data_IF_811181806492
#
_entry.id   IF_811181806492
#
_cell.length_a   1.000
_cell.length_b   1.000
_cell.length_c   1.000
_cell.angle_alpha   90.00
_cell.angle_beta   90.00
_cell.angle_gamma   90.00
#
_symmetry.space_group_name_H-M   'P 1'
#
loop_
_entity.id
_entity.type
_entity.pdbx_description
1 polymer ?
#
# COMPACT_ATOMS: atom_id res chain seq x y z
N UNK A 1 9.93 7.62 -9.76
CA UNK A 1 10.67 7.79 -8.57
C UNK A 1 11.00 7.03 -7.09
N UNK A 2 11.93 6.25 -7.17
CA UNK A 2 11.89 5.60 -5.73
C UNK A 2 12.36 6.09 -4.90
N UNK A 3 11.68 6.37 -3.76
CA UNK A 3 12.15 6.78 -2.44
C UNK A 3 11.93 6.06 -1.06
N UNK A 4 12.55 6.36 -0.27
CA UNK A 4 11.65 5.43 1.01
C UNK A 4 10.76 6.47 1.50
N UNK A 5 9.78 5.93 2.18
CA UNK A 5 8.81 6.49 3.12
C UNK A 5 9.08 6.18 4.44
N UNK A 6 8.73 7.12 5.14
CA UNK A 6 8.98 6.45 6.36
C UNK A 6 8.57 7.61 7.28
N UNK A 7 8.29 7.39 8.85
CA UNK A 7 8.21 7.70 10.20
C UNK A 7 9.84 8.24 11.13
N UNK A 8 10.38 9.11 10.69
CA UNK A 8 11.97 8.89 11.64
C UNK A 8 12.19 8.86 13.09
N UNK A 9 10.48 9.31 13.91
CA UNK A 9 10.65 8.96 15.44
C UNK A 9 9.59 7.91 15.13
N UNK A 10 9.12 7.11 14.99
CA UNK A 10 7.79 6.29 15.39
C UNK A 10 8.13 5.91 16.46
N UNK A 11 6.72 5.60 17.41
CA UNK A 11 6.59 5.24 18.73
C UNK A 11 6.02 3.82 18.53
N UNK A 12 6.69 2.97 19.68
CA UNK A 12 6.30 1.82 19.59
C UNK A 12 5.08 1.58 20.20
N UNK A 13 3.92 0.66 19.46
CA UNK A 13 2.66 0.41 19.52
C UNK A 13 1.43 1.85 18.82
N UNK A 14 2.40 2.48 17.87
CA UNK A 14 1.54 3.37 17.29
C UNK A 14 1.58 3.10 16.18
N UNK A 15 0.25 2.73 15.20
CA UNK A 15 -0.20 2.14 13.99
C UNK A 15 0.39 3.16 12.33
N UNK A 16 1.36 2.95 11.98
CA UNK A 16 1.46 3.60 11.22
C UNK A 16 1.43 3.48 9.66
N UNK A 17 0.39 4.08 8.35
CA UNK A 17 0.20 4.05 7.61
C UNK A 17 1.49 4.26 6.04
N UNK A 18 1.29 3.44 5.24
CA UNK A 18 2.37 3.34 4.11
C UNK A 18 1.14 3.16 3.00
N UNK A 19 1.82 3.98 1.53
CA UNK A 19 0.37 3.81 0.64
C UNK A 19 1.77 2.83 -0.54
N UNK A 20 1.10 1.94 -1.11
CA UNK A 20 1.73 1.32 -2.33
C UNK A 20 1.56 2.31 -3.21
N UNK A 21 2.99 1.44 -4.51
CA UNK A 21 2.85 2.82 -5.56
C UNK A 21 1.83 2.52 -6.66
N UNK A 22 1.86 3.97 -7.41
CA UNK A 22 0.56 4.02 -7.73
C UNK A 22 0.78 3.18 -9.22
N UNK A 23 -0.57 2.66 -9.65
CA UNK A 23 -0.40 1.46 -10.05
C UNK A 23 -1.00 1.90 -11.88
N UNK A 24 -0.10 2.06 -12.74
CA UNK A 24 -0.81 2.11 -14.25
C UNK A 24 -0.78 0.19 -14.73
N UNK A 25 -2.08 0.76 -15.61
CA UNK A 25 -2.27 -0.68 -16.33
C UNK A 25 -1.44 -0.13 -17.67
N UNK A 26 -0.56 -1.07 -18.42
CA UNK A 26 -0.02 -0.65 -19.47
C UNK A 26 -0.42 -1.34 -20.64
N UNK A 27 -1.05 -2.29 -20.29
CA UNK A 27 -2.12 -3.44 -21.19
C UNK A 27 -2.91 -2.41 -21.94
N UNK A 28 -2.91 -3.80 -23.22
CA UNK A 28 -4.23 -3.40 -23.72
C UNK A 28 -5.52 -4.11 -23.16
N UNK A 29 -5.45 -4.48 -22.25
CA UNK A 29 -6.98 -5.19 -21.61
C UNK A 29 -7.07 -5.03 -20.24
N UNK A 30 -8.32 -4.89 -19.64
CA UNK A 30 -8.53 -4.10 -18.06
C UNK A 30 -8.13 -5.36 -17.23
N UNK A 31 -7.28 -4.90 -15.98
CA UNK A 31 -7.13 -5.24 -14.79
C UNK A 31 -7.71 -5.34 -14.15
N UNK A 32 -8.40 -6.09 -13.31
CA UNK A 32 -8.86 -6.67 -12.03
C UNK A 32 -7.90 -6.80 -10.76
N UNK A 33 -7.77 -5.99 -10.34
CA UNK A 33 -6.68 -6.55 -8.79
C UNK A 33 -7.84 -6.91 -7.63
N UNK A 34 -6.90 -7.56 -7.25
CA UNK A 34 -7.42 -8.66 -6.64
C UNK A 34 -6.75 -8.76 -5.13
N UNK A 35 -5.52 -8.08 -4.78
CA UNK A 35 -5.27 -8.53 -3.32
C UNK A 35 -3.84 -7.89 -3.42
N UNK A 36 -2.97 -7.19 -2.23
CA UNK A 36 -2.03 -6.19 -1.63
C UNK A 36 -1.17 -6.80 -0.46
N UNK A 37 0.04 -7.05 -0.76
CA UNK A 37 0.45 -7.38 0.52
C UNK A 37 2.38 -6.69 0.58
N UNK A 38 2.68 -6.45 1.60
CA UNK A 38 4.27 -6.43 1.76
C UNK A 38 4.94 -7.47 1.71
N UNK A 39 5.95 -7.22 1.65
CA UNK A 39 6.97 -9.33 1.50
C UNK A 39 7.93 -8.86 2.53
N UNK A 40 9.08 -7.88 2.59
CA UNK A 40 10.23 -8.20 3.75
C UNK A 40 9.64 -7.53 5.03
N UNK A 41 8.88 -8.38 5.99
CA UNK A 41 8.83 -7.57 6.63
C UNK A 41 9.31 -7.63 8.29
N UNK A 42 9.99 -7.05 8.97
CA UNK A 42 10.50 -6.94 10.06
C UNK A 42 9.78 -7.96 11.56
N UNK A 43 10.30 -8.76 12.32
CA UNK A 43 9.86 -9.70 13.00
C UNK A 43 8.94 -8.42 14.13
N UNK A 44 9.78 -7.09 14.53
CA UNK A 44 9.34 -6.30 15.06
C UNK A 44 7.73 -5.98 14.61
N UNK A 45 7.39 -5.66 13.67
CA UNK A 45 6.47 -5.43 12.69
C UNK A 45 4.71 -6.23 13.11
N UNK A 46 3.81 -5.61 13.57
CA UNK A 46 2.52 -6.44 12.69
C UNK A 46 2.00 -5.87 11.77
N UNK A 47 1.48 -6.57 10.78
CA UNK A 47 0.31 -5.69 9.77
C UNK A 47 -0.79 -6.11 10.28
N UNK A 48 -1.20 -4.76 10.88
CA UNK A 48 -2.42 -4.97 11.49
C UNK A 48 -3.65 -4.90 10.17
N UNK A 49 -3.53 -4.86 8.86
CA UNK A 49 -4.50 -4.37 7.39
C UNK A 49 -4.11 -3.66 6.36
N UNK A 50 -4.80 -4.17 5.45
CA UNK A 50 -4.90 -2.90 4.18
C UNK A 50 -5.79 -2.78 3.73
N UNK A 51 -5.76 -1.39 3.24
CA UNK A 51 -6.77 -0.49 2.98
C UNK A 51 -6.98 -0.28 1.39
N UNK A 52 -8.03 -0.09 1.15
CA UNK A 52 -7.94 0.90 -0.15
C UNK A 52 -8.59 2.07 -0.30
N UNK A 53 -8.09 3.14 -0.70
CA UNK A 53 -8.39 4.43 -0.77
C UNK A 53 -9.09 4.91 -2.54
N UNK A 54 -9.35 5.87 -2.71
CA UNK A 54 -9.92 6.57 -4.22
C UNK A 54 -9.67 7.86 -4.06
N UNK A 55 -9.07 8.30 -4.85
CA UNK A 55 -8.58 9.81 -5.31
C UNK A 55 -9.26 11.17 -5.79
N UNK A 56 -10.78 9.90 -5.78
CA UNK A 56 -11.96 10.48 -6.30
C UNK A 56 -12.99 11.03 -4.47
N UNK A 57 -12.83 10.39 -3.65
CA UNK A 57 -13.36 10.52 -2.59
C UNK A 57 -12.20 10.74 -1.38
N UNK A 58 -11.09 11.05 -1.41
CA UNK A 58 -9.89 12.11 -1.31
C UNK A 58 -9.46 12.86 -1.85
N UNK A 59 -8.82 14.10 -1.05
CA UNK A 59 -8.29 15.52 -1.24
C UNK A 59 -7.27 15.80 -1.93
N UNK A 60 -7.01 14.21 -2.84
CA UNK A 60 -6.07 13.76 -3.35
C UNK A 60 -5.12 12.60 -3.33
N UNK A 61 -4.40 12.22 -3.41
CA UNK A 61 -3.47 11.08 -3.15
C UNK A 61 -2.89 11.05 -1.58
N UNK A 62 -3.57 10.18 -0.87
CA UNK A 62 -3.18 10.52 0.83
C UNK A 62 -1.77 9.78 0.67
N UNK A 63 -0.48 9.64 0.28
CA UNK A 63 0.80 9.03 0.38
C UNK A 63 1.19 8.79 1.27
N UNK A 64 0.97 9.58 2.79
CA UNK A 64 1.20 9.03 4.25
C UNK A 64 1.26 10.32 5.00
N UNK A 65 0.97 10.41 5.64
CA UNK A 65 0.63 11.40 7.52
C UNK A 65 0.48 10.93 8.48
N UNK A 66 1.37 11.72 9.61
CA UNK A 66 0.82 11.73 11.33
C UNK A 66 -0.63 12.80 11.04
N UNK A 67 -1.72 12.13 11.45
CA UNK A 67 -2.61 12.51 12.33
C UNK A 67 -4.08 12.59 10.75
N UNK A 68 -3.81 12.25 9.66
CA UNK A 68 -5.14 11.76 8.74
C UNK A 68 -5.67 10.50 9.15
N UNK A 69 -6.85 10.66 9.38
CA UNK A 69 -8.13 10.17 10.01
C UNK A 69 -8.42 9.43 8.36
N UNK A 70 -8.11 8.29 7.99
CA UNK A 70 -8.32 8.11 6.96
C UNK A 70 -9.48 6.77 6.88
N UNK A 71 -10.08 6.70 8.47
CA UNK A 71 -11.53 6.14 8.46
C UNK A 71 -12.80 6.76 8.32
N UNK A 72 -12.18 7.84 7.83
CA UNK A 72 -13.75 8.69 7.50
C UNK A 72 -13.94 8.45 5.83
N UNK A 73 -12.85 8.04 5.17
CA UNK A 73 -13.11 7.44 4.12
C UNK A 73 -13.61 6.23 3.78
N UNK A 74 -14.34 5.60 2.45
CA UNK A 74 -14.66 4.70 2.08
C UNK A 74 -13.23 3.51 1.73
N UNK A 75 -13.42 2.11 2.34
CA UNK A 75 -12.12 1.56 2.38
C UNK A 75 -12.61 0.54 1.05
N UNK A 76 -12.23 0.29 0.07
CA UNK A 76 -12.70 -0.48 -1.37
C UNK A 76 -11.14 -1.62 -1.35
N UNK A 77 -10.92 -1.99 0.02
CA UNK A 77 -10.02 -3.27 0.13
C UNK A 77 -10.88 -4.49 -0.37
N UNK A 78 -12.20 -4.56 0.22
CA UNK A 78 -12.85 -6.17 0.11
C UNK A 78 -13.35 -5.89 -1.93
N UNK A 79 -13.31 -4.82 -2.46
CA UNK A 79 -13.62 -4.42 -4.16
C UNK A 79 -13.08 -5.24 -4.72
N UNK A 80 -13.50 -5.66 -6.53
CA UNK A 80 -12.88 -6.00 -7.30
C UNK A 80 -12.94 -4.52 -7.96
N UNK A 81 -11.21 -4.19 -8.62
CA UNK A 81 -10.89 -2.78 -8.57
C UNK A 81 -10.21 -2.70 -10.15
N UNK A 82 -11.40 -2.13 -11.36
CA UNK A 82 -10.71 -2.81 -12.61
C UNK A 82 -9.96 -1.29 -12.91
N UNK A 83 -8.52 -1.54 -13.38
CA UNK A 83 -8.04 -0.64 -14.72
C UNK A 83 -7.78 -0.82 -15.69
N UNK A 84 -8.46 0.32 -16.22
CA UNK A 84 -8.92 -0.03 -17.59
C UNK A 84 -7.36 0.43 -18.59
N UNK A 85 -7.56 -0.09 -19.75
CA UNK A 85 -6.21 -0.27 -20.15
C UNK A 85 -5.45 1.37 -20.39
N UNK A 86 -4.43 0.74 -20.37
CA UNK A 86 -3.86 2.56 -20.23
C UNK A 86 -3.66 3.39 -19.05
N UNK A 87 -4.61 3.20 -18.57
CA UNK A 87 -5.27 3.72 -17.28
C UNK A 87 -4.43 4.10 -16.38
N UNK A 88 -3.79 5.22 -15.66
CA UNK A 88 -3.54 5.03 -14.07
C UNK A 88 -4.42 4.76 -12.92
N UNK A 89 -4.58 3.93 -11.74
CA UNK A 89 -5.74 3.15 -11.43
C UNK A 89 -6.04 5.09 -10.36
N UNK A 90 -7.29 4.92 -10.40
CA UNK A 90 -7.80 6.12 -9.21
C UNK A 90 -7.78 5.66 -7.95
N UNK A 91 -7.75 4.42 -7.95
CA UNK A 91 -7.31 3.64 -6.48
C UNK A 91 -5.75 3.29 -6.25
N UNK A 92 -5.61 3.19 -4.50
CA UNK A 92 -4.10 3.18 -4.36
C UNK A 92 -4.64 2.14 -2.93
N UNK A 93 -3.57 0.96 -2.81
CA UNK A 93 -3.25 0.43 -1.29
C UNK A 93 -2.79 1.63 -0.69
N UNK A 94 -2.81 1.00 0.43
CA UNK A 94 -1.83 1.38 1.95
C UNK A 94 -2.20 0.20 2.59
N UNK A 95 -1.02 0.14 3.57
CA UNK A 95 -0.73 -0.78 4.68
C UNK A 95 -0.78 0.07 6.01
N UNK A 96 -1.10 -1.06 7.02
CA UNK A 96 -1.28 -0.40 8.70
C UNK A 96 -0.46 -1.33 8.59
N UNK A 97 0.49 -0.93 9.73
CA UNK A 97 1.86 -1.37 10.56
C UNK A 97 1.75 -0.67 12.44
N UNK A 98 2.66 -1.89 12.81
CA UNK A 98 2.50 -1.09 14.43
C UNK A 98 4.32 -1.93 14.74
N UNK A 99 4.58 -1.06 15.09
CA UNK A 99 5.96 -1.55 15.21
C UNK A 99 5.57 -2.33 17.08
N UNK A 100 6.50 -3.14 17.30
CA UNK A 100 6.78 -3.36 19.09
C UNK A 100 7.63 -3.48 19.50
N UNK A 101 8.90 -2.76 18.82
CA UNK A 101 10.33 -2.41 18.83
C UNK A 101 11.20 -2.02 18.13
N UNK A 102 12.36 -2.45 17.99
CA UNK A 102 13.28 -1.33 16.74
C UNK A 102 13.39 -2.44 15.67
N UNK A 103 13.25 -2.10 14.49
CA UNK A 103 13.80 -2.99 13.63
C UNK A 103 15.11 -2.86 13.37
N UNK A 104 14.70 -4.14 12.49
CA UNK A 104 16.54 -4.77 12.28
C UNK A 104 16.52 -4.38 10.74
N UNK A 105 15.65 -4.17 10.58
CA UNK A 105 15.70 -3.55 8.86
C UNK A 105 14.29 -3.05 8.13
N UNK A 106 14.36 -1.96 7.26
CA UNK A 106 13.07 -1.45 6.54
C UNK A 106 11.94 -2.72 5.87
N UNK A 107 10.61 -2.38 5.90
CA UNK A 107 9.79 -3.00 5.31
C UNK A 107 10.19 -3.08 3.40
N UNK A 108 10.20 -4.03 2.97
CA UNK A 108 10.69 -3.80 1.58
C UNK A 108 9.80 -4.68 0.48
N UNK A 109 9.66 -4.17 -0.48
CA UNK A 109 8.47 -5.10 -1.83
C UNK A 109 6.92 -5.35 -1.51
N UNK A 110 6.43 -4.77 -2.55
CA UNK A 110 5.24 -4.93 -2.51
C UNK A 110 4.17 -5.48 -3.57
N UNK A 111 3.79 -6.78 -3.19
CA UNK A 111 3.08 -7.74 -4.46
C UNK A 111 2.07 -7.10 -4.64
N UNK A 112 1.43 -7.10 -5.30
CA UNK A 112 0.21 -6.79 -6.56
C UNK A 112 -0.46 -7.97 -6.67
N UNK A 113 -1.67 -8.28 -6.42
CA UNK A 113 -2.33 -9.65 -7.18
C UNK A 113 -3.04 -9.17 -7.84
N UNK A 114 -2.99 -9.85 -9.15
CA UNK A 114 -4.46 -8.95 -10.37
C UNK A 114 -4.64 -9.97 -11.00
N UNK A 115 -6.19 -10.05 -11.68
CA UNK A 115 -6.58 -10.89 -13.02
C UNK A 115 -6.34 -10.33 -14.00
N UNK A 116 -6.37 -10.55 -14.85
CA UNK A 116 -6.13 -10.09 -16.79
C UNK A 116 -6.71 -11.66 -17.21
N UNK A 117 -7.65 -11.42 -18.62
CA UNK A 117 -7.88 -12.40 -19.26
C UNK A 117 -7.88 -14.03 -18.57
N UNK A 118 -8.95 -14.04 -17.48
CA UNK A 118 -8.84 -15.41 -16.75
C UNK A 118 -7.83 -16.19 -16.15
N UNK A 119 -6.75 -15.22 -16.31
CA UNK A 119 -5.54 -15.65 -15.65
C UNK A 119 -4.96 -14.62 -14.32
N UNK A 120 -4.45 -15.24 -13.54
CA UNK A 120 -4.10 -14.36 -12.26
C UNK A 120 -2.38 -14.45 -12.24
N UNK A 121 -1.71 -13.34 -11.87
CA UNK A 121 -0.88 -12.75 -12.10
C UNK A 121 -0.13 -12.03 -10.43
N UNK A 122 1.15 -11.93 -10.50
CA UNK A 122 1.37 -11.42 -9.45
C UNK A 122 2.66 -10.71 -9.31
N UNK A 123 2.48 -9.44 -9.42
CA UNK A 123 3.99 -8.50 -9.43
C UNK A 123 4.48 -7.89 -8.48
N UNK A 124 5.69 -8.17 -8.06
CA UNK A 124 6.21 -7.13 -6.78
C UNK A 124 7.44 -5.87 -7.40
N UNK A 125 6.33 -4.75 -6.89
CA UNK A 125 6.74 -3.70 -7.14
C UNK A 125 7.98 -3.32 -5.92
N UNK A 126 8.98 -2.76 -6.67
CA UNK A 126 10.28 -1.76 -5.55
C UNK A 126 9.35 -0.88 -4.50
N UNK A 127 9.25 -0.96 -3.48
CA UNK A 127 8.83 -0.14 -2.21
C UNK A 127 9.75 -0.42 -1.07
N UNK A 128 9.62 0.61 -0.71
CA UNK A 128 10.53 0.68 0.95
C UNK A 128 10.02 1.67 2.28
N UNK A 129 9.34 0.82 2.98
CA UNK A 129 9.06 2.13 3.98
C UNK A 129 9.97 2.04 5.49
N UNK A 130 10.06 3.14 5.63
CA UNK A 130 11.20 3.43 7.13
C UNK A 130 10.10 3.53 8.16
N UNK A 131 10.76 3.07 9.35
CA UNK A 131 9.82 2.91 10.78
C UNK A 131 10.88 2.76 11.61
N UNK A 132 11.41 4.41 11.88
CA UNK A 132 12.90 3.75 12.52
C UNK A 132 11.74 4.61 14.03
N UNK A 133 12.01 3.29 14.73
CA UNK A 133 11.83 3.61 16.90
C UNK A 133 13.43 3.77 17.08
N UNK A 134 13.35 5.05 17.16
CA UNK A 134 14.48 5.83 18.22
C UNK A 134 13.84 5.63 19.79
#
# INVERSE_FOLDING_TARGET
MFGTSGYPHAKIGVVYRFSFPLLKNVSKAPVALTGFKVLSVPGQVQVRGYTVSSVNDTPGYLLGGLDTDFTKYPDYAKKTLIIKPGATSPYYAGVRVQASGKLAHHIKGCDITYQQNDHTYHQVLPCEYALDVT
#
